data_IF_752218247436
#
_entry.id   IF_752218247436
#
_cell.length_a   1.000
_cell.length_b   1.000
_cell.length_c   1.000
_cell.angle_alpha   90.00
_cell.angle_beta   90.00
_cell.angle_gamma   90.00
#
_symmetry.space_group_name_H-M   'P 1'
#
loop_
_entity.id
_entity.type
_entity.pdbx_description
1 polymer ?
#
# COMPACT_ATOMS: atom_id res chain seq x y z
N UNK A 1 -52.36 38.11 29.75
CA UNK A 1 -52.53 37.58 28.35
C UNK A 1 -50.58 37.63 28.28
N UNK A 2 -50.13 36.41 28.89
CA UNK A 2 -48.77 36.38 28.74
C UNK A 2 -48.45 34.75 29.17
N UNK A 3 -48.42 33.92 27.98
CA UNK A 3 -47.93 32.62 27.49
C UNK A 3 -47.40 32.19 25.98
N UNK A 4 -46.60 33.16 25.51
CA UNK A 4 -46.54 33.09 23.97
C UNK A 4 -44.37 33.19 24.10
N UNK A 5 -43.74 33.54 24.93
CA UNK A 5 -42.60 34.25 25.30
C UNK A 5 -41.30 32.60 25.48
N UNK A 6 -42.10 32.11 26.18
CA UNK A 6 -41.55 30.54 26.58
C UNK A 6 -41.29 29.74 25.24
N UNK A 7 -42.09 29.43 24.13
CA UNK A 7 -42.00 28.84 23.28
C UNK A 7 -41.01 29.13 22.11
N UNK A 8 -40.87 30.21 22.32
CA UNK A 8 -40.14 30.83 21.00
C UNK A 8 -38.27 30.10 21.50
N UNK A 9 -38.45 29.98 22.88
CA UNK A 9 -37.02 29.75 23.30
C UNK A 9 -36.39 28.42 23.15
N UNK A 10 -37.51 27.83 23.19
CA UNK A 10 -37.23 26.05 22.76
C UNK A 10 -36.65 26.02 21.51
N UNK A 11 -37.75 26.45 20.64
CA UNK A 11 -37.83 26.67 19.19
C UNK A 11 -36.21 26.74 18.65
N UNK A 12 -35.57 27.71 19.65
CA UNK A 12 -34.53 28.61 19.11
C UNK A 12 -33.25 27.48 19.43
N UNK A 13 -33.43 26.36 20.82
CA UNK A 13 -32.68 25.59 20.81
C UNK A 13 -32.42 24.64 20.52
N UNK A 14 -33.29 24.02 19.55
CA UNK A 14 -33.98 22.88 18.71
C UNK A 14 -32.94 23.50 17.46
N UNK A 15 -32.95 24.83 16.95
CA UNK A 15 -32.73 25.13 15.55
C UNK A 15 -31.06 24.91 15.91
N UNK A 16 -30.32 25.48 17.39
CA UNK A 16 -29.08 25.87 17.72
C UNK A 16 -28.09 24.39 17.68
N UNK A 17 -29.30 23.38 18.44
CA UNK A 17 -28.93 21.93 18.58
C UNK A 17 -28.55 21.36 17.17
N UNK A 18 -29.80 21.83 16.18
CA UNK A 18 -29.89 21.16 14.48
C UNK A 18 -28.50 21.24 13.88
N UNK A 19 -28.18 22.76 13.79
CA UNK A 19 -26.93 23.81 13.30
C UNK A 19 -25.46 22.86 13.90
N UNK A 20 -25.58 22.90 15.36
CA UNK A 20 -24.30 21.85 15.59
C UNK A 20 -24.42 20.89 14.86
N UNK A 21 -25.37 19.67 14.66
CA UNK A 21 -25.03 18.26 14.73
C UNK A 21 -25.02 19.05 13.11
N UNK A 22 -25.63 19.35 12.05
CA UNK A 22 -25.44 19.20 11.05
C UNK A 22 -24.33 20.09 9.78
N UNK A 23 -23.45 20.86 10.87
CA UNK A 23 -22.39 21.41 10.51
C UNK A 23 -20.99 20.58 11.35
N UNK A 24 -21.06 20.14 12.61
CA UNK A 24 -20.22 20.12 13.96
C UNK A 24 -20.14 18.64 13.24
N UNK A 25 -21.14 17.87 13.29
CA UNK A 25 -20.90 16.16 12.97
C UNK A 25 -20.10 15.86 11.14
N UNK A 26 -20.32 17.14 10.12
CA UNK A 26 -19.71 16.46 9.22
C UNK A 26 -18.36 17.44 9.15
N UNK A 27 -17.85 18.66 10.15
CA UNK A 27 -16.78 19.04 10.70
C UNK A 27 -16.00 17.89 11.07
N UNK A 28 -16.24 17.17 12.13
CA UNK A 28 -15.53 16.12 12.83
C UNK A 28 -15.62 15.37 12.00
N UNK A 29 -16.10 14.85 11.57
CA UNK A 29 -16.01 13.95 9.88
C UNK A 29 -15.31 13.99 9.26
N UNK A 30 -15.14 15.11 8.55
CA UNK A 30 -13.82 15.65 7.70
C UNK A 30 -12.58 15.53 8.16
N UNK A 31 -12.47 16.16 9.60
CA UNK A 31 -11.37 15.85 10.39
C UNK A 31 -10.46 14.49 10.93
N UNK A 32 -11.90 14.09 11.17
CA UNK A 32 -11.56 12.56 11.25
C UNK A 32 -11.15 11.21 9.97
N UNK A 33 -11.69 11.53 8.84
CA UNK A 33 -10.97 11.46 7.89
C UNK A 33 -9.81 12.50 7.23
N UNK A 34 -8.44 11.40 7.72
CA UNK A 34 -7.29 11.68 7.04
C UNK A 34 -7.39 11.39 5.40
N UNK A 35 -8.65 12.49 4.68
CA UNK A 35 -7.97 12.50 2.90
C UNK A 35 -7.14 12.62 2.76
N UNK A 36 -5.37 11.68 3.29
CA UNK A 36 -4.29 11.52 2.72
C UNK A 36 -4.56 11.09 1.18
N UNK A 37 -5.20 12.44 0.59
CA UNK A 37 -4.68 12.02 -1.17
C UNK A 37 -2.90 12.32 -1.54
N UNK A 38 -2.31 10.83 -0.71
CA UNK A 38 -0.50 10.59 -1.16
C UNK A 38 -1.02 11.04 -2.64
N UNK A 39 0.15 11.39 -3.48
CA UNK A 39 0.19 11.12 -4.61
C UNK A 39 0.41 10.28 -4.98
N UNK A 40 -0.23 9.81 -6.52
CA UNK A 40 0.08 8.50 -7.22
C UNK A 40 1.39 8.35 -7.12
N UNK A 41 1.59 7.02 -6.93
CA UNK A 41 3.18 6.80 -6.97
C UNK A 41 3.47 6.97 -8.45
N UNK A 42 4.69 7.95 -8.25
CA UNK A 42 5.15 8.06 -10.07
C UNK A 42 5.54 7.13 -10.79
N UNK A 43 4.53 7.39 -11.75
CA UNK A 43 4.94 6.61 -13.02
C UNK A 43 6.09 6.82 -13.89
N UNK A 44 7.00 7.37 -13.27
CA UNK A 44 8.13 7.79 -13.49
C UNK A 44 9.05 7.01 -13.30
N UNK A 45 9.58 5.61 -13.19
CA UNK A 45 10.22 5.01 -12.67
C UNK A 45 10.98 3.92 -13.27
N UNK A 46 11.20 2.56 -12.74
CA UNK A 46 11.91 0.84 -13.62
C UNK A 46 10.16 0.52 -13.89
N UNK A 47 10.10 -0.17 -14.82
CA UNK A 47 9.11 -0.92 -14.73
C UNK A 47 9.09 -2.26 -15.01
N UNK A 48 8.41 -3.24 -14.05
CA UNK A 48 8.34 -4.49 -13.69
C UNK A 48 7.39 -5.06 -14.47
N UNK A 49 7.67 -6.09 -15.69
CA UNK A 49 7.13 -6.57 -16.14
C UNK A 49 7.09 -8.06 -15.54
N UNK A 50 5.63 -8.16 -14.77
CA UNK A 50 5.17 -9.31 -13.75
C UNK A 50 4.78 -10.33 -14.34
N UNK A 51 4.65 -11.55 -14.51
CA UNK A 51 3.75 -12.46 -14.63
C UNK A 51 3.07 -12.87 -14.02
N UNK A 52 1.57 -12.94 -13.76
CA UNK A 52 0.58 -12.77 -12.19
C UNK A 52 0.28 -14.91 -12.87
N UNK A 53 -0.03 -15.15 -14.12
CA UNK A 53 -0.72 -16.11 -14.68
C UNK A 53 0.40 -16.76 -15.46
N UNK A 54 0.01 -17.88 -15.98
CA UNK A 54 0.40 -18.46 -17.47
C UNK A 54 -0.05 -17.59 -18.55
N UNK A 55 -1.07 -17.19 -18.97
CA UNK A 55 -1.50 -15.76 -19.52
C UNK A 55 -1.48 -14.52 -19.30
N UNK A 56 -1.50 -14.43 -18.29
CA UNK A 56 -1.34 -12.58 -18.11
C UNK A 56 -0.15 -12.37 -17.36
N UNK A 57 0.54 -11.09 -18.20
CA UNK A 57 1.99 -10.19 -17.87
C UNK A 57 1.15 -8.92 -17.53
N UNK A 58 1.36 -8.60 -16.73
CA UNK A 58 1.04 -6.52 -16.70
C UNK A 58 2.82 -6.05 -16.43
N UNK A 59 2.62 -5.01 -16.86
CA UNK A 59 3.61 -4.12 -16.37
C UNK A 59 3.22 -3.20 -15.44
N UNK A 60 4.10 -3.16 -14.54
CA UNK A 60 4.09 -2.00 -13.50
C UNK A 60 5.19 -1.27 -12.86
N UNK A 61 5.16 0.00 -11.95
CA UNK A 61 6.02 0.92 -11.40
C UNK A 61 6.83 -0.23 -10.56
N UNK A 62 7.84 0.19 -10.37
CA UNK A 62 8.69 -0.80 -9.22
C UNK A 62 8.14 -0.79 -8.26
N UNK A 63 8.29 0.46 -7.57
CA UNK A 63 7.61 0.72 -5.88
C UNK A 63 6.07 0.10 -5.94
N UNK A 64 5.14 0.25 -6.70
CA UNK A 64 3.93 -0.43 -6.78
C UNK A 64 3.86 -1.67 -7.34
N UNK A 65 4.74 -2.33 -7.89
CA UNK A 65 5.03 -3.93 -7.48
C UNK A 65 5.45 -3.97 -6.12
N UNK A 66 6.54 -3.12 -5.48
CA UNK A 66 6.93 -3.77 -3.98
C UNK A 66 5.85 -3.64 -3.01
N UNK A 67 4.90 -2.86 -2.90
CA UNK A 67 3.66 -3.15 -2.53
C UNK A 67 3.14 -4.18 -2.29
N UNK A 68 3.07 -4.58 -3.26
CA UNK A 68 2.44 -5.93 -3.67
C UNK A 68 3.31 -6.89 -2.67
N UNK A 69 4.68 -7.05 -2.88
CA UNK A 69 5.32 -7.81 -2.78
C UNK A 69 5.29 -7.86 -1.18
N UNK A 70 5.84 -7.37 -0.56
CA UNK A 70 5.77 -6.83 0.78
C UNK A 70 4.04 -7.39 1.52
N UNK A 71 3.16 -6.76 1.02
CA UNK A 71 1.64 -7.34 1.02
C UNK A 71 1.39 -8.68 1.33
N UNK A 72 2.28 -9.42 0.55
CA UNK A 72 2.10 -10.66 0.66
C UNK A 72 3.12 -11.46 1.26
N UNK A 73 4.04 -11.02 1.35
CA UNK A 73 5.21 -11.85 1.94
C UNK A 73 5.34 -11.64 3.45
N UNK A 74 4.51 -10.00 3.78
CA UNK A 74 5.19 -9.55 5.28
C UNK A 74 3.44 -9.41 5.64
N UNK A 75 3.29 -10.02 7.06
CA UNK A 75 2.23 -9.63 8.15
C UNK A 75 2.14 -8.00 8.27
N UNK A 76 1.14 -7.15 7.91
CA UNK A 76 0.84 -6.10 8.08
C UNK A 76 1.19 -5.36 9.31
N UNK A 77 1.22 -6.54 10.70
CA UNK A 77 0.87 -5.99 11.82
C UNK A 77 2.29 -6.39 12.23
N UNK A 78 3.20 -6.31 11.62
CA UNK A 78 4.49 -6.30 11.76
C UNK A 78 5.27 -5.02 11.96
N UNK A 79 6.22 -4.43 12.85
CA UNK A 79 6.61 -3.57 13.17
C UNK A 79 7.11 -2.82 11.77
N UNK A 80 7.04 -1.24 11.77
CA UNK A 80 7.40 -0.47 10.25
C UNK A 80 8.42 -0.51 9.74
N UNK A 81 10.06 -0.70 10.91
CA UNK A 81 11.46 -1.51 10.40
C UNK A 81 11.33 -2.43 9.87
N UNK A 82 10.50 -3.44 10.08
CA UNK A 82 10.47 -4.91 9.46
C UNK A 82 10.09 -4.90 7.50
N UNK A 83 8.99 -3.88 7.28
CA UNK A 83 8.22 -3.91 6.27
C UNK A 83 9.54 -2.79 5.20
N UNK A 84 10.35 -1.99 6.49
CA UNK A 84 11.05 -1.39 5.54
C UNK A 84 12.22 -2.00 4.68
N UNK A 85 12.75 -3.09 6.00
CA UNK A 85 13.67 -4.22 5.77
C UNK A 85 13.33 -5.19 4.47
N UNK A 86 11.79 -5.85 4.20
CA UNK A 86 11.54 -6.21 3.86
C UNK A 86 11.40 -5.89 2.38
N UNK A 87 10.92 -4.40 2.38
CA UNK A 87 11.08 -3.71 1.16
C UNK A 87 12.18 -3.48 0.21
N UNK A 88 13.02 -2.93 1.11
CA UNK A 88 14.67 -3.07 0.81
C UNK A 88 15.46 -4.28 0.48
N UNK A 89 14.82 -5.05 0.60
CA UNK A 89 15.30 -7.21 0.71
C UNK A 89 14.19 -7.06 -0.88
N UNK A 90 13.51 -7.28 -1.05
CA UNK A 90 12.60 -7.27 -2.37
C UNK A 90 13.10 -6.40 -3.27
N UNK A 91 13.03 -5.82 -3.29
CA UNK A 91 13.48 -4.10 -4.41
C UNK A 91 14.89 -4.71 -4.75
N UNK A 92 15.65 -5.04 -4.27
CA UNK A 92 17.11 -5.80 -4.09
C UNK A 92 17.22 -6.89 -5.05
N UNK A 93 16.04 -7.95 -4.65
CA UNK A 93 15.89 -9.32 -5.42
C UNK A 93 15.29 -8.90 -6.81
N UNK A 94 14.06 -7.72 -6.95
CA UNK A 94 13.66 -7.55 -8.39
C UNK A 94 14.79 -6.84 -9.54
N UNK A 95 15.38 -6.06 -8.68
CA UNK A 95 16.52 -5.44 -10.22
C UNK A 95 17.56 -6.23 -10.06
N UNK A 96 18.18 -7.59 -8.97
CA UNK A 96 19.20 -8.20 -9.50
C UNK A 96 18.67 -8.96 -10.51
N UNK A 97 17.24 -9.74 -10.38
CA UNK A 97 16.52 -10.75 -11.70
C UNK A 97 16.64 -9.76 -12.89
N UNK A 98 16.24 -8.57 -12.87
CA UNK A 98 16.07 -7.71 -14.16
C UNK A 98 17.03 -7.39 -14.52
N UNK A 99 18.49 -7.21 -13.88
CA UNK A 99 19.81 -7.22 -13.88
C UNK A 99 20.70 -7.94 -15.15
N UNK A 100 20.34 -9.19 -14.26
CA UNK A 100 20.72 -11.38 -14.51
C UNK A 100 20.16 -11.73 -15.69
N UNK A 101 20.86 -11.53 -16.88
CA UNK A 101 20.24 -12.46 -17.92
C UNK A 101 19.30 -13.49 -18.24
N UNK A 102 18.43 -13.37 -18.89
CA UNK A 102 17.26 -14.50 -18.70
C UNK A 102 18.01 -16.06 -19.09
N UNK A 103 18.32 -16.49 -18.07
CA UNK A 103 18.59 -17.88 -17.62
C UNK A 103 17.15 -18.97 -17.63
N UNK A 104 16.24 -17.92 -17.43
CA UNK A 104 14.89 -18.11 -16.50
C UNK A 104 13.89 -18.79 -18.06
N UNK A 105 13.44 -20.17 -18.14
CA UNK A 105 12.83 -20.36 -18.68
C UNK A 105 11.21 -20.22 -18.19
N UNK A 106 11.11 -20.13 -16.74
CA UNK A 106 9.56 -20.41 -16.32
C UNK A 106 8.64 -18.77 -16.83
N UNK A 107 9.48 -17.84 -16.85
CA UNK A 107 8.78 -16.73 -17.30
C UNK A 107 9.56 -15.68 -18.38
N UNK A 108 9.67 -16.48 -19.52
CA UNK A 108 9.93 -16.16 -20.60
C UNK A 108 9.83 -14.39 -21.55
N UNK A 109 8.94 -13.95 -20.71
CA UNK A 109 8.61 -12.72 -21.88
C UNK A 109 8.55 -11.78 -20.47
N UNK A 110 8.76 -12.11 -19.01
CA UNK A 110 8.79 -11.26 -17.43
C UNK A 110 9.86 -11.00 -17.13
N UNK A 111 10.10 -10.12 -16.24
CA UNK A 111 11.15 -10.34 -15.51
C UNK A 111 11.01 -10.85 -14.01
N UNK A 112 10.24 -11.05 -13.95
CA UNK A 112 9.60 -11.82 -12.51
C UNK A 112 8.01 -12.39 -12.54
N UNK A 113 8.23 -13.60 -11.74
CA UNK A 113 6.68 -14.09 -11.40
C UNK A 113 6.14 -13.52 -10.49
N UNK A 114 4.79 -13.71 -10.21
CA UNK A 114 3.82 -13.93 -8.82
C UNK A 114 4.12 -15.41 -8.03
N UNK A 115 4.86 -16.42 -8.06
CA UNK A 115 4.88 -17.42 -7.60
C UNK A 115 5.93 -17.84 -6.52
N UNK A 116 5.90 -17.73 -4.84
CA UNK A 116 6.83 -17.67 -3.74
C UNK A 116 7.57 -18.81 -4.56
N UNK A 117 7.59 -20.09 -4.81
CA UNK A 117 8.33 -20.86 -4.77
C UNK A 117 9.04 -20.40 -5.70
N UNK A 118 9.18 -19.51 -6.84
CA UNK A 118 9.91 -18.89 -8.08
C UNK A 118 10.72 -17.63 -7.36
N UNK A 119 10.00 -17.02 -7.68
CA UNK A 119 10.54 -15.63 -7.19
C UNK A 119 10.05 -14.97 -6.26
N UNK A 120 9.05 -14.03 -5.82
CA UNK A 120 8.24 -13.41 -4.88
C UNK A 120 6.99 -13.42 -4.45
N UNK A 121 6.01 -13.56 -3.94
CA UNK A 121 4.41 -13.40 -3.53
C UNK A 121 4.60 -11.96 -3.90
N UNK A 122 3.46 -12.37 -4.73
CA UNK A 122 2.62 -11.01 -4.84
C UNK A 122 1.10 -11.02 -4.97
N UNK A 123 0.98 -10.01 -4.41
CA UNK A 123 -1.00 -9.90 -3.91
C UNK A 123 -1.31 -8.28 -5.04
N UNK A 124 -2.15 -8.75 -6.14
CA UNK A 124 -2.94 -7.13 -6.22
C UNK A 124 -3.30 -6.18 -5.55
N UNK A 125 -3.60 -5.21 -5.34
CA UNK A 125 -4.51 -4.03 -4.46
C UNK A 125 -5.59 -4.40 -4.70
N UNK A 126 -7.14 -5.00 -5.77
CA UNK A 126 -7.84 -6.07 -5.55
C UNK A 126 -7.97 -6.80 -4.32
N UNK A 127 -6.86 -7.94 -4.12
CA UNK A 127 -6.72 -8.66 -3.56
C UNK A 127 -6.14 -8.54 -1.86
N UNK A 128 -5.69 -7.16 -2.05
CA UNK A 128 -5.66 -6.51 -0.54
C UNK A 128 -6.39 -6.47 0.20
N UNK A 129 -7.33 -5.73 -0.99
CA UNK A 129 -9.12 -5.12 -0.54
C UNK A 129 -9.69 -6.34 0.00
N UNK A 130 -10.17 -7.25 -0.40
CA UNK A 130 -10.15 -8.43 -0.39
C UNK A 130 -9.89 -8.93 0.69
N UNK A 131 -8.39 -8.97 1.34
CA UNK A 131 -7.92 -9.83 2.44
C UNK A 131 -8.14 -8.55 3.42
N UNK A 132 -8.29 -6.94 3.76
CA UNK A 132 -8.15 -6.57 4.47
C UNK A 132 -9.68 -6.17 5.00
N UNK A 133 -10.26 -5.87 3.95
CA UNK A 133 -11.76 -5.03 3.78
C UNK A 133 -11.47 -3.87 4.61
N UNK A 134 -12.37 -3.56 5.47
CA UNK A 134 -12.58 -2.18 6.45
C UNK A 134 -11.11 -1.53 6.52
N UNK A 135 -9.76 -2.54 7.27
CA UNK A 135 -8.57 -2.02 7.66
C UNK A 135 -8.02 -1.82 6.48
N UNK A 136 -8.61 -2.09 4.96
CA UNK A 136 -7.41 -1.87 3.66
C UNK A 136 -7.05 -0.89 3.68
N UNK A 137 -7.54 0.74 4.01
CA UNK A 137 -6.96 1.97 3.84
C UNK A 137 -5.61 2.15 4.71
N UNK A 138 -5.77 2.04 6.22
CA UNK A 138 -4.62 1.75 7.13
C UNK A 138 -3.51 0.99 6.85
N UNK A 139 -3.71 -0.15 6.19
CA UNK A 139 -2.79 -1.37 5.91
C UNK A 139 -1.86 -0.93 4.87
N UNK A 140 -2.65 -0.73 3.15
CA UNK A 140 -2.15 -0.27 2.72
C UNK A 140 -1.70 0.71 2.60
N UNK A 141 -1.69 1.93 3.55
CA UNK A 141 -0.95 3.34 4.04
C UNK A 141 0.31 2.82 4.44
N UNK A 142 0.51 1.91 6.05
CA UNK A 142 1.38 1.47 6.37
C UNK A 142 2.27 0.76 5.54
N UNK A 143 2.34 -0.18 4.77
CA UNK A 143 2.99 -0.73 3.65
C UNK A 143 3.39 0.15 2.65
N UNK A 144 2.84 1.06 2.05
CA UNK A 144 3.19 1.89 0.94
C UNK A 144 4.69 3.12 1.83
N UNK A 145 4.09 3.30 2.67
CA UNK A 145 4.76 4.38 3.31
C UNK A 145 6.35 3.77 3.79
N UNK A 146 6.12 2.28 4.66
CA UNK A 146 7.08 1.73 4.06
C UNK A 146 8.31 1.33 3.44
N UNK A 147 7.28 1.26 1.49
CA UNK A 147 7.80 0.98 0.31
C UNK A 147 8.57 2.54 0.22
N UNK A 148 7.87 2.98 0.37
CA UNK A 148 8.23 4.93 -0.20
C UNK A 148 9.86 5.57 1.06
N UNK A 149 9.60 5.54 1.80
CA UNK A 149 10.74 5.78 2.88
C UNK A 149 12.23 4.75 2.11
N UNK A 150 12.15 3.75 1.73
CA UNK A 150 13.11 3.21 1.17
C UNK A 150 13.20 3.07 -0.13
N UNK A 151 12.76 4.22 -0.97
CA UNK A 151 13.05 4.42 -2.25
C UNK A 151 13.97 4.54 -2.90
N UNK A 152 14.54 3.73 -3.56
CA UNK A 152 15.57 3.64 -4.30
C UNK A 152 17.18 2.65 -3.16
N UNK A 153 16.35 2.54 -2.14
CA UNK A 153 17.47 1.67 -1.22
C UNK A 153 17.50 0.06 -1.40
N UNK A 154 19.11 -0.41 -2.00
CA UNK A 154 18.79 -1.92 -1.92
C UNK A 154 20.07 -2.37 -1.04
N UNK A 155 20.21 -3.77 -1.06
CA UNK A 155 21.77 -4.13 0.00
C UNK A 155 22.61 -4.48 -1.56
N UNK A 156 23.77 -4.49 -0.78
CA UNK A 156 25.01 -4.50 -1.94
C UNK A 156 26.12 -5.44 -0.95
N UNK A 157 26.71 -6.02 -1.81
CA UNK A 157 28.02 -6.01 -1.07
C UNK A 157 29.55 -6.46 -2.18
N UNK A 158 30.43 -5.36 -1.77
CA UNK A 158 31.49 -4.98 -2.84
C UNK A 158 30.78 -4.62 -3.68
N UNK A 159 29.84 -3.50 -3.71
CA UNK A 159 29.14 -2.88 -4.90
C UNK A 159 28.23 -3.50 -5.71
N UNK A 160 28.20 -5.12 -5.39
CA UNK A 160 27.05 -5.92 -6.43
C UNK A 160 25.90 -5.84 -5.35
N UNK A 161 25.27 -6.03 -5.88
CA UNK A 161 23.89 -6.70 -5.89
C UNK A 161 23.62 -7.80 -4.97
N UNK A 162 23.66 -8.20 -3.81
CA UNK A 162 23.20 -9.82 -3.13
C UNK A 162 21.96 -10.13 -3.59
N UNK A 163 22.60 -11.40 -3.31
CA UNK A 163 21.36 -12.44 -3.10
C UNK A 163 20.33 -12.40 -1.76
N UNK A 164 19.13 -11.31 -1.72
CA UNK A 164 18.74 -10.96 -0.50
C UNK A 164 17.90 -12.35 0.08
N UNK A 165 17.99 -13.44 -0.16
CA UNK A 165 16.99 -14.71 0.40
C UNK A 165 16.40 -14.35 1.69
N UNK A 166 15.21 -14.50 1.72
CA UNK A 166 14.60 -14.18 2.54
C UNK A 166 12.88 -15.92 3.59
N UNK A 167 13.24 -15.69 4.38
CA UNK A 167 12.14 -17.08 4.90
C UNK A 167 11.31 -16.92 6.34
N UNK A 168 10.03 -16.89 6.17
CA UNK A 168 8.90 -17.39 7.68
C UNK A 168 9.85 -18.48 8.86
N UNK A 169 9.89 -18.30 10.04
CA UNK A 169 9.68 -19.03 11.01
C UNK A 169 8.84 -19.37 11.19
#
# INVERSE_FOLDING_TARGET
MAVKFGRYRWLGYMIVVLTMVVIGIPALLVRGCSWESREPVKEDGVQVKLQISEKEIISLPLEQYLIGVVAAEMPVSFHEEALKAQAVAARTYSLLRMVREKEDDQHPDAHLCADPGHCQAWISNEEMRKRWGWNYRPNYQKISSAVLATGGKVLTHEGQLIDPVYHSS
#
